data_IF_502292109076
#
_entry.id   IF_502292109076
#
_cell.length_a   1.000
_cell.length_b   1.000
_cell.length_c   1.000
_cell.angle_alpha   90.00
_cell.angle_beta   90.00
_cell.angle_gamma   90.00
#
_symmetry.space_group_name_H-M   'P 1'
#
loop_
_entity.id
_entity.type
_entity.pdbx_description
1 polymer ?
#
# COMPACT_ATOMS: atom_id res chain seq x y z
N UNK A 1 3.14 -18.40 13.49
CA UNK A 1 4.13 -17.21 13.64
C UNK A 1 3.67 -15.59 13.83
N UNK A 2 3.99 -14.88 14.67
CA UNK A 2 3.46 -13.40 14.61
C UNK A 2 4.33 -12.71 14.05
N UNK A 3 3.47 -11.93 13.03
CA UNK A 3 3.75 -11.01 12.19
C UNK A 3 5.50 -10.33 12.78
N UNK A 4 5.20 -9.65 14.19
CA UNK A 4 6.20 -9.12 14.80
C UNK A 4 7.99 -10.01 14.54
N UNK A 5 7.71 -11.71 14.81
CA UNK A 5 9.05 -12.51 14.41
C UNK A 5 9.59 -12.55 13.07
N UNK A 6 8.92 -12.06 12.10
CA UNK A 6 8.91 -12.29 10.78
C UNK A 6 9.59 -10.93 10.26
N UNK A 7 9.27 -9.90 10.66
CA UNK A 7 9.77 -8.44 10.94
C UNK A 7 11.53 -7.95 11.62
N UNK A 8 11.28 -8.68 12.76
CA UNK A 8 12.75 -9.18 13.27
C UNK A 8 13.94 -10.03 12.70
N UNK A 9 13.37 -11.32 11.93
CA UNK A 9 14.11 -12.06 11.57
C UNK A 9 14.16 -11.22 10.09
N UNK A 10 13.91 -10.97 9.70
CA UNK A 10 14.23 -9.97 8.37
C UNK A 10 15.30 -8.86 8.23
N UNK A 11 14.76 -8.15 9.38
CA UNK A 11 15.87 -7.26 10.09
C UNK A 11 17.34 -7.40 10.35
N UNK A 12 17.00 -8.45 10.91
CA UNK A 12 18.35 -9.01 11.76
C UNK A 12 19.23 -9.66 10.16
N UNK A 13 18.65 -10.26 9.74
CA UNK A 13 19.18 -11.16 8.67
C UNK A 13 20.11 -10.32 7.20
N UNK A 14 19.13 -9.00 7.18
CA UNK A 14 19.19 -7.98 6.07
C UNK A 14 20.31 -6.90 6.49
N UNK A 15 20.41 -7.23 8.07
CA UNK A 15 21.11 -5.81 8.69
C UNK A 15 20.58 -4.64 8.34
N UNK A 16 19.40 -4.08 8.00
CA UNK A 16 18.75 -2.88 7.72
C UNK A 16 17.32 -3.01 8.33
N UNK A 17 16.96 -2.03 9.08
CA UNK A 17 14.97 -1.41 9.61
C UNK A 17 14.48 -2.21 8.33
N UNK A 18 13.47 -3.54 8.34
CA UNK A 18 12.45 -3.87 7.33
C UNK A 18 11.20 -3.67 8.13
N UNK A 19 10.01 -3.04 7.36
CA UNK A 19 8.68 -2.76 7.50
C UNK A 19 7.91 -3.91 6.50
N UNK A 20 6.99 -4.91 7.10
CA UNK A 20 6.48 -5.89 6.40
C UNK A 20 4.96 -4.98 6.41
N UNK A 21 3.80 -5.39 5.07
CA UNK A 21 2.80 -5.07 5.33
C UNK A 21 2.10 -6.36 4.98
N UNK A 22 1.13 -6.60 5.05
CA UNK A 22 0.27 -7.89 4.31
C UNK A 22 -1.17 -7.02 3.79
N UNK A 23 -0.45 -6.94 2.35
CA UNK A 23 -1.58 -6.65 1.19
C UNK A 23 -2.65 -7.01 1.45
N UNK A 24 -3.07 -8.25 1.93
CA UNK A 24 -4.24 -8.49 2.18
C UNK A 24 -5.52 -7.55 2.64
N UNK A 25 -4.84 -6.91 3.48
CA UNK A 25 -5.59 -6.25 4.74
C UNK A 25 -4.69 -4.48 4.46
N UNK A 26 -3.84 -4.58 3.67
CA UNK A 26 -3.81 -2.59 3.53
C UNK A 26 -4.55 -1.91 3.21
N UNK A 27 -4.64 -0.72 3.18
CA UNK A 27 -5.19 0.50 2.85
C UNK A 27 -5.06 0.79 1.34
N UNK A 28 -5.86 1.51 0.50
CA UNK A 28 -5.95 1.47 -1.06
C UNK A 28 -4.83 1.95 -1.58
N UNK A 29 -4.42 3.22 -0.30
CA UNK A 29 -3.05 3.99 -0.52
C UNK A 29 -1.74 3.16 -0.69
N UNK A 30 -1.43 2.82 0.40
CA UNK A 30 -0.40 1.64 0.88
C UNK A 30 -0.32 0.64 -0.40
N UNK A 31 -1.65 0.16 -0.95
CA UNK A 31 -1.95 -1.14 -1.97
C UNK A 31 -1.49 -0.26 -3.26
N UNK A 32 -1.99 0.93 -3.28
CA UNK A 32 -1.37 1.53 -5.11
C UNK A 32 -0.01 1.84 -4.49
N UNK A 33 0.75 2.07 -3.79
CA UNK A 33 1.77 2.71 -4.04
C UNK A 33 3.17 1.43 -4.09
N UNK A 34 2.61 0.17 -3.68
CA UNK A 34 3.56 -1.21 -3.97
C UNK A 34 2.86 -1.39 -5.58
N UNK A 35 1.37 -1.47 -5.86
CA UNK A 35 1.49 -1.23 -7.54
C UNK A 35 2.34 -0.55 -8.58
N UNK A 36 2.41 0.87 -7.98
CA UNK A 36 2.79 1.54 -8.85
C UNK A 36 4.37 1.70 -8.72
N UNK A 37 5.08 1.37 -7.41
CA UNK A 37 6.33 1.72 -7.22
C UNK A 37 7.22 0.12 -6.82
N UNK A 38 6.62 -0.61 -6.27
CA UNK A 38 7.05 -1.89 -5.83
C UNK A 38 7.36 -2.70 -7.35
N UNK A 39 8.76 -3.67 -6.41
CA UNK A 39 9.13 -4.59 -7.35
C UNK A 39 8.51 -6.14 -6.78
N UNK A 40 8.44 -6.60 -7.86
CA UNK A 40 8.07 -8.46 -7.65
C UNK A 40 9.48 -8.84 -7.19
N UNK A 41 9.42 -9.77 -5.83
CA UNK A 41 10.39 -10.33 -5.90
C UNK A 41 10.34 -11.88 -5.76
N UNK A 42 9.18 -12.20 -5.70
CA UNK A 42 8.34 -13.68 -5.64
C UNK A 42 7.04 -13.36 -5.67
N UNK A 43 6.60 -14.07 -6.60
CA UNK A 43 5.47 -15.11 -6.92
C UNK A 43 4.97 -16.19 -7.53
N UNK A 44 4.32 -16.80 -6.37
CA UNK A 44 3.84 -18.18 -6.36
C UNK A 44 2.64 -18.61 -7.01
N UNK A 45 1.89 -17.50 -6.59
CA UNK A 45 0.36 -17.68 -7.44
C UNK A 45 -0.33 -16.54 -8.29
N UNK A 46 -0.12 -16.25 -9.12
CA UNK A 46 -0.51 -14.99 -10.47
C UNK A 46 -1.88 -14.63 -9.92
N UNK A 47 -2.16 -15.74 -10.05
CA UNK A 47 -4.12 -15.00 -9.60
C UNK A 47 -4.22 -14.34 -8.20
N UNK A 48 -3.66 -14.80 -7.21
CA UNK A 48 -4.12 -13.79 -6.06
C UNK A 48 -2.92 -12.61 -6.41
N UNK A 49 -1.48 -12.33 -6.83
CA UNK A 49 -1.31 -11.40 -7.44
C UNK A 49 -2.72 -10.59 -8.81
N UNK A 50 -3.09 -10.98 -9.82
CA UNK A 50 -4.33 -10.15 -10.17
C UNK A 50 -5.34 -9.78 -9.14
N UNK A 51 -5.77 -10.79 -8.20
CA UNK A 51 -6.82 -10.44 -7.72
C UNK A 51 -6.52 -9.27 -6.83
N UNK A 52 -5.34 -8.76 -6.36
CA UNK A 52 -4.58 -7.73 -5.57
C UNK A 52 -4.70 -6.56 -6.73
N UNK A 53 -3.72 -6.91 -7.70
CA UNK A 53 -4.54 -5.92 -8.73
C UNK A 53 -5.50 -4.89 -8.84
N UNK A 54 -6.87 -5.47 -9.47
CA UNK A 54 -8.21 -5.33 -9.70
C UNK A 54 -8.65 -4.97 -8.41
N UNK A 55 -8.58 -5.40 -7.04
CA UNK A 55 -9.13 -4.54 -6.19
C UNK A 55 -8.43 -3.63 -5.65
N UNK A 56 -7.20 -3.35 -5.50
CA UNK A 56 -6.54 -1.92 -5.13
C UNK A 56 -6.70 -1.12 -6.29
N UNK A 57 -7.51 -1.37 -7.70
CA UNK A 57 -7.26 -0.04 -8.75
C UNK A 57 -8.69 0.32 -8.15
N UNK A 58 -9.56 -0.64 -8.19
CA UNK A 58 -11.02 -0.44 -7.80
C UNK A 58 -11.14 0.36 -6.99
N UNK A 59 -10.38 0.09 -5.08
CA UNK A 59 -10.71 0.48 -3.60
C UNK A 59 -10.02 2.04 -3.79
N UNK A 60 -9.04 2.18 -4.43
CA UNK A 60 -8.23 3.84 -4.78
C UNK A 60 -8.83 3.96 -5.66
N UNK A 61 -9.81 4.16 -7.21
CA UNK A 61 -10.83 4.74 -7.56
C UNK A 61 -11.75 5.35 -6.78
N UNK A 62 -12.11 4.61 -5.92
CA UNK A 62 -13.37 5.00 -4.63
C UNK A 62 -12.95 5.48 -4.04
N UNK A 63 -11.78 5.70 -3.42
CA UNK A 63 -11.10 6.77 -2.02
C UNK A 63 -10.89 7.87 -2.84
N UNK A 64 -10.05 8.11 -4.25
CA UNK A 64 -10.24 9.31 -4.67
C UNK A 64 -11.17 10.04 -5.30
N UNK A 65 -12.78 9.31 -5.17
CA UNK A 65 -14.18 9.91 -5.97
C UNK A 65 -14.25 10.58 -4.55
N UNK A 66 -13.93 10.00 -3.00
CA UNK A 66 -14.46 10.25 -1.85
C UNK A 66 -13.61 11.57 -1.54
N UNK A 67 -12.25 11.49 -2.00
CA UNK A 67 -11.04 12.47 -1.29
C UNK A 67 -11.26 13.76 -1.97
N UNK A 68 -11.70 13.69 -3.67
CA UNK A 68 -11.81 14.76 -4.16
C UNK A 68 -12.39 16.05 -3.20
N UNK A 69 -13.36 16.18 -3.19
CA UNK A 69 -13.75 17.50 -2.62
C UNK A 69 -13.14 17.90 -1.26
N UNK A 70 -12.76 16.97 -0.34
CA UNK A 70 -12.21 17.13 0.70
C UNK A 70 -10.42 17.75 0.38
N UNK A 71 -10.26 17.10 -0.47
CA UNK A 71 -8.74 17.60 -1.53
C UNK A 71 -8.39 19.34 -1.76
N UNK A 72 -9.78 19.56 -2.28
CA UNK A 72 -9.83 20.80 -2.90
C UNK A 72 -10.26 21.50 -1.97
N UNK A 73 -11.36 21.30 -1.01
CA UNK A 73 -11.22 22.23 0.62
C UNK A 73 -9.79 22.68 1.10
N UNK A 74 -9.15 21.40 1.36
CA UNK A 74 -7.58 21.68 2.17
C UNK A 74 -6.83 22.62 0.90
N UNK A 75 -6.43 22.33 -0.38
CA UNK A 75 -6.05 22.87 -1.69
C UNK A 75 -6.47 24.36 -1.56
N UNK A 76 -7.76 24.87 -1.22
CA UNK A 76 -7.96 26.25 -0.84
C UNK A 76 -7.57 27.14 0.42
N UNK A 77 -7.62 26.28 1.80
CA UNK A 77 -7.16 26.67 2.61
C UNK A 77 -5.81 27.18 2.52
N UNK A 78 -4.92 26.53 1.74
CA UNK A 78 -3.13 26.72 2.22
C UNK A 78 -2.77 27.46 0.93
N UNK A 79 -3.58 28.43 0.21
CA UNK A 79 -3.66 29.49 -0.91
C UNK A 79 -3.39 30.99 -0.20
N UNK A 80 -3.35 31.34 1.39
CA UNK A 80 -3.38 32.04 2.26
C UNK A 80 -2.24 32.17 3.24
N UNK A 81 -1.00 31.47 2.70
CA UNK A 81 0.63 31.66 3.89
C UNK A 81 1.10 32.13 2.96
#
# INVERSE_FOLDING_TARGET
MEFFDLKDRLSTRLHCEVDVVCLNKADPIISMQVLRKGRIILDRNPRLRHEFFVRTVSFYADLKRVRRPIEAEISRGHVFS
#
